data_IF_026081898429
#
_entry.id   IF_026081898429
#
_cell.length_a   1.000
_cell.length_b   1.000
_cell.length_c   1.000
_cell.angle_alpha   90.00
_cell.angle_beta   90.00
_cell.angle_gamma   90.00
#
_symmetry.space_group_name_H-M   'P 1'
#
loop_
_entity.id
_entity.type
_entity.pdbx_description
1 polymer ?
#
# COMPACT_ATOMS: atom_id res chain seq x y z
N UNK A 1 0.55 -0.10 18.04
CA UNK A 1 0.35 0.49 16.29
C UNK A 1 -1.39 0.55 16.05
N UNK A 2 -2.54 0.01 15.57
CA UNK A 2 -3.51 0.40 15.28
C UNK A 2 -4.09 1.47 15.95
N UNK A 3 -3.88 1.43 16.85
CA UNK A 3 -4.62 2.84 17.61
C UNK A 3 -4.41 4.05 17.15
N UNK A 4 -3.24 4.13 16.70
CA UNK A 4 -2.47 5.50 16.12
C UNK A 4 -3.10 6.11 15.22
N UNK A 5 -3.25 4.74 14.09
CA UNK A 5 -4.44 5.03 12.99
C UNK A 5 -5.97 5.40 13.21
N UNK A 6 -6.92 4.76 14.18
CA UNK A 6 -8.19 4.76 14.54
C UNK A 6 -8.28 6.30 15.57
N UNK A 7 -7.64 6.78 15.89
CA UNK A 7 -7.74 8.37 17.00
C UNK A 7 -8.11 9.13 15.95
N UNK A 8 -7.99 9.45 14.39
CA UNK A 8 -8.01 10.42 13.29
C UNK A 8 -9.79 10.05 13.02
N UNK A 9 -10.72 10.52 13.53
CA UNK A 9 -11.86 11.05 13.11
C UNK A 9 -12.29 10.13 11.48
N UNK A 10 -12.75 9.16 11.91
CA UNK A 10 -13.61 8.38 10.36
C UNK A 10 -12.83 7.53 9.51
N UNK A 11 -11.54 7.43 9.76
CA UNK A 11 -10.57 6.44 9.58
C UNK A 11 -10.92 4.74 9.73
N UNK A 12 -10.86 3.95 8.42
CA UNK A 12 -11.61 2.43 8.16
C UNK A 12 -9.94 1.49 8.22
N UNK A 13 -9.92 0.93 8.27
CA UNK A 13 -8.87 -0.08 8.24
C UNK A 13 -8.25 -0.52 6.74
N UNK A 14 -9.42 -0.30 5.66
CA UNK A 14 -9.16 -0.05 4.23
C UNK A 14 -8.71 1.39 3.79
N UNK A 15 -9.31 2.12 4.40
CA UNK A 15 -8.72 3.48 4.11
C UNK A 15 -6.94 3.12 3.70
N UNK A 16 -6.71 4.37 2.95
CA UNK A 16 -4.98 4.66 2.45
C UNK A 16 -4.36 5.27 3.22
N UNK A 17 -3.30 4.64 3.30
CA UNK A 17 -2.03 5.20 4.75
C UNK A 17 -0.75 6.64 3.72
N UNK A 18 -0.55 7.47 4.19
CA UNK A 18 0.20 8.01 3.70
C UNK A 18 1.62 7.67 4.55
N UNK A 19 2.88 8.37 4.19
CA UNK A 19 4.15 8.13 4.46
C UNK A 19 3.85 9.42 5.99
N UNK A 20 3.52 10.26 5.96
CA UNK A 20 3.14 11.25 7.42
C UNK A 20 2.71 10.25 8.61
N UNK A 21 1.55 9.26 7.70
CA UNK A 21 0.86 8.74 8.85
C UNK A 21 1.77 7.82 9.81
N UNK A 22 2.15 7.02 8.83
CA UNK A 22 2.97 5.75 9.03
C UNK A 22 4.27 6.33 9.63
N UNK A 23 4.93 7.24 9.33
CA UNK A 23 6.44 7.99 10.51
C UNK A 23 6.54 8.41 11.53
N UNK A 24 5.35 8.48 12.74
CA UNK A 24 5.18 8.54 14.05
C UNK A 24 5.42 7.55 14.59
N UNK A 25 5.24 6.30 13.83
CA UNK A 25 4.74 4.65 14.01
C UNK A 25 6.42 4.04 14.77
N UNK A 26 7.27 4.76 13.81
CA UNK A 26 8.41 4.04 14.31
C UNK A 26 9.01 4.91 14.89
N UNK A 27 8.81 6.22 15.64
CA UNK A 27 9.27 6.49 16.47
C UNK A 27 8.75 6.02 17.86
N UNK A 28 7.62 5.39 18.04
CA UNK A 28 6.74 4.82 19.02
C UNK A 28 7.45 3.65 18.86
N UNK A 29 7.68 2.55 17.68
CA UNK A 29 8.36 1.20 17.87
C UNK A 29 9.83 1.57 18.86
N UNK A 30 10.53 2.49 18.20
CA UNK A 30 12.18 2.52 18.78
C UNK A 30 12.20 2.99 20.55
N UNK A 31 11.02 3.68 20.80
CA UNK A 31 10.70 3.88 22.29
C UNK A 31 10.51 2.53 23.39
N UNK A 32 9.51 1.83 22.19
CA UNK A 32 9.25 0.55 22.73
C UNK A 32 10.49 -0.32 22.92
N UNK A 33 12.21 -0.05 22.20
CA UNK A 33 12.99 -0.66 22.54
C UNK A 33 13.13 -1.28 20.67
N UNK A 34 11.98 -1.24 19.91
CA UNK A 34 12.65 -1.63 18.65
C UNK A 34 13.05 -0.82 17.49
N UNK A 35 14.50 -0.51 17.34
CA UNK A 35 14.59 0.43 15.80
C UNK A 35 14.60 -0.68 14.53
N UNK A 36 13.70 -0.36 13.96
CA UNK A 36 13.06 -1.24 12.88
C UNK A 36 13.93 -0.63 11.86
N UNK A 37 15.62 -1.42 11.58
CA UNK A 37 16.32 -1.88 10.64
C UNK A 37 15.87 -1.56 9.27
N UNK A 38 14.91 -1.61 8.74
CA UNK A 38 14.50 -1.48 7.00
C UNK A 38 13.76 -0.47 7.11
N UNK A 39 13.39 0.76 7.82
CA UNK A 39 12.56 2.07 8.49
C UNK A 39 12.49 2.67 6.79
N UNK A 40 13.72 2.86 6.57
CA UNK A 40 13.97 3.51 5.34
C UNK A 40 13.19 2.83 4.07
N UNK A 41 13.35 1.29 3.98
CA UNK A 41 12.60 1.14 2.96
C UNK A 41 10.97 0.79 2.43
N UNK A 42 10.42 0.89 4.24
CA UNK A 42 8.89 0.68 4.48
C UNK A 42 8.89 1.99 4.13
N UNK A 43 9.08 3.20 4.63
CA UNK A 43 8.70 4.79 4.29
C UNK A 43 8.66 4.88 3.00
N UNK A 44 9.59 4.46 2.26
CA UNK A 44 9.47 4.17 0.81
C UNK A 44 8.59 4.04 -0.08
N UNK A 45 8.13 2.85 0.46
CA UNK A 45 6.87 1.64 -0.19
C UNK A 45 5.63 2.68 0.04
N UNK A 46 5.32 3.15 0.97
CA UNK A 46 4.27 4.15 1.31
C UNK A 46 3.96 5.23 0.48
N UNK A 47 3.04 5.86 0.00
CA UNK A 47 2.19 6.88 -0.82
C UNK A 47 2.97 8.13 -0.19
N UNK A 48 3.51 9.06 -0.61
CA UNK A 48 3.77 10.41 0.03
C UNK A 48 2.64 11.18 -0.46
N UNK A 49 2.19 12.13 0.51
CA UNK A 49 1.02 12.87 1.05
C UNK A 49 1.05 13.61 -0.11
N UNK A 50 2.00 14.00 -1.41
CA UNK A 50 1.48 14.64 -2.41
C UNK A 50 0.80 13.91 -3.10
N UNK A 51 1.36 12.94 -3.86
CA UNK A 51 0.52 11.80 -4.84
C UNK A 51 -0.69 12.68 -4.75
N UNK A 52 -1.17 12.34 -5.79
CA UNK A 52 -2.24 12.43 -6.41
C UNK A 52 -3.28 11.44 -6.05
N UNK A 53 -3.05 9.99 -5.99
CA UNK A 53 -4.07 9.28 -5.04
C UNK A 53 -4.01 9.49 -3.71
N UNK A 54 -3.26 10.02 -2.96
CA UNK A 54 -3.80 10.11 -2.02
C UNK A 54 -4.51 11.40 -1.45
N UNK A 55 -4.30 12.91 -2.49
CA UNK A 55 -4.97 13.63 -2.54
C UNK A 55 -6.43 13.22 -2.34
N UNK A 56 -6.88 12.68 -3.73
CA UNK A 56 -7.92 12.83 -4.18
C UNK A 56 -9.06 11.33 -3.30
N UNK A 57 -8.09 10.43 -2.54
CA UNK A 57 -9.43 9.37 -1.63
C UNK A 57 -8.91 10.08 -0.27
N UNK A 58 -7.82 11.42 -0.20
CA UNK A 58 -8.80 11.77 1.48
C UNK A 58 -9.67 12.84 1.27
N UNK A 59 -10.50 12.97 0.41
CA UNK A 59 -12.09 13.57 0.74
C UNK A 59 -12.90 13.26 0.76
N UNK A 60 -13.93 13.60 1.40
CA UNK A 60 -14.70 12.67 1.75
C UNK A 60 -15.50 12.15 0.83
N UNK A 61 -15.60 12.11 -0.62
CA UNK A 61 -15.72 11.25 -1.70
C UNK A 61 -14.82 10.20 -2.03
N UNK A 62 -13.44 10.68 -1.91
CA UNK A 62 -12.53 9.80 -2.05
C UNK A 62 -12.66 8.07 -0.68
N UNK A 63 -12.92 9.21 0.46
CA UNK A 63 -12.66 7.66 1.37
C UNK A 63 -14.18 7.07 1.23
N UNK A 64 -15.14 7.57 0.98
CA UNK A 64 -16.78 6.49 0.30
C UNK A 64 -16.47 5.97 -0.83
N UNK A 65 -15.64 5.82 -1.52
CA UNK A 65 -15.23 5.02 -2.45
C UNK A 65 -13.76 4.50 -2.30
N UNK A 66 -12.95 4.44 -1.28
CA UNK A 66 -12.13 3.68 -0.87
C UNK A 66 -12.81 2.70 -0.62
N UNK A 67 -13.76 2.78 0.61
CA UNK A 67 -14.95 1.64 1.12
C UNK A 67 -15.88 0.92 0.30
N UNK A 68 -16.05 1.49 -1.18
CA UNK A 68 -16.72 0.32 -1.83
C UNK A 68 -15.60 -0.14 -2.86
N UNK A 69 -14.02 -0.17 -2.80
CA UNK A 69 -13.61 -0.97 -3.38
C UNK A 69 -12.77 -2.09 -2.24
N UNK A 70 -12.77 -1.52 -0.87
CA UNK A 70 -12.04 -2.01 -0.48
C UNK A 70 -11.65 -3.90 -0.15
N UNK A 71 -12.72 -4.35 -0.95
CA UNK A 71 -13.18 -5.94 -1.18
C UNK A 71 -12.56 -6.61 -2.44
N UNK A 72 -11.63 -5.38 -2.95
CA UNK A 72 -10.56 -5.79 -3.96
C UNK A 72 -9.51 -5.67 -3.98
N UNK A 73 -8.61 -6.99 -4.03
CA UNK A 73 -7.55 -6.97 -3.03
C UNK A 73 -6.32 -6.26 -4.63
N UNK A 74 -6.23 -5.91 -5.28
CA UNK A 74 -5.47 -4.99 -6.25
C UNK A 74 -6.14 -3.52 -6.31
N UNK A 75 -6.95 -3.09 -5.99
CA UNK A 75 -7.86 -1.56 -6.30
C UNK A 75 -6.68 -0.71 -6.39
N UNK A 76 -5.97 -0.36 -4.96
CA UNK A 76 -4.85 0.35 -4.84
C UNK A 76 -4.09 0.55 -5.93
N UNK A 77 -3.09 -0.56 -6.28
CA UNK A 77 -2.06 -0.35 -7.19
C UNK A 77 -2.82 -0.16 -8.49
N UNK A 78 -4.19 -0.86 -9.05
CA UNK A 78 -4.64 -0.30 -10.21
C UNK A 78 -4.89 1.11 -10.27
N UNK A 79 -5.54 1.40 -9.15
CA UNK A 79 -5.76 3.02 -9.43
C UNK A 79 -4.19 4.09 -8.92
N UNK A 80 -3.49 3.58 -8.61
CA UNK A 80 -2.26 3.97 -8.78
C UNK A 80 -1.68 4.08 -9.86
N UNK A 81 -1.62 2.89 -11.04
CA UNK A 81 -1.45 2.41 -12.22
C UNK A 81 -2.09 3.46 -13.14
N UNK A 82 -3.33 3.35 -12.92
CA UNK A 82 -4.14 4.25 -13.51
C UNK A 82 -4.05 5.83 -13.56
N UNK A 83 -3.20 6.44 -12.34
CA UNK A 83 -2.66 7.79 -12.34
C UNK A 83 -1.60 8.24 -12.92
N UNK A 84 -1.10 6.97 -13.21
CA UNK A 84 0.23 7.63 -14.02
C UNK A 84 0.41 7.42 -15.45
N UNK A 85 -0.84 7.04 -16.25
CA UNK A 85 -1.37 7.04 -17.64
C UNK A 85 -1.81 8.42 -17.84
N UNK A 86 -1.33 9.12 -19.51
CA UNK A 86 -2.18 10.48 -20.11
C UNK A 86 -4.15 9.71 -19.37
N UNK A 87 -4.53 11.17 -19.84
CA UNK A 87 -5.79 11.42 -18.48
C UNK A 87 -6.05 10.02 -17.44
N UNK A 88 -5.02 9.54 -16.81
CA UNK A 88 -5.75 9.11 -15.52
C UNK A 88 -6.29 9.47 -14.52
N UNK A 89 -5.75 11.02 -14.49
CA UNK A 89 -5.98 12.16 -13.18
C UNK A 89 -7.69 12.97 -13.20
N UNK A 90 -7.75 12.96 -14.91
CA UNK A 90 -9.24 12.91 -15.56
C UNK A 90 -10.11 10.99 -15.00
N UNK A 91 -9.51 10.22 -15.04
CA UNK A 91 -10.04 9.12 -14.91
C UNK A 91 -10.39 8.95 -13.51
N UNK A 92 -9.45 9.33 -12.74
CA UNK A 92 -9.62 9.00 -11.02
C UNK A 92 -10.39 9.82 -10.74
N UNK A 93 -10.82 11.22 -10.93
CA UNK A 93 -11.57 12.33 -10.45
C UNK A 93 -13.05 12.08 -10.89
N UNK A 94 -13.17 10.92 -11.73
CA UNK A 94 -14.49 10.76 -13.03
C UNK A 94 -14.90 9.40 -11.76
N UNK A 95 -13.82 8.63 -11.13
CA UNK A 95 -14.32 7.39 -10.66
C UNK A 95 -14.86 7.65 -9.72
N UNK A 96 -14.01 8.72 -8.55
CA UNK A 96 -14.33 8.99 -7.33
C UNK A 96 -15.52 10.15 -7.81
N UNK A 97 -15.94 11.13 -8.49
CA UNK A 97 -16.98 11.59 -8.07
C UNK A 97 -18.23 11.59 -9.34
N UNK A 98 -17.58 10.61 -10.02
CA UNK A 98 -19.10 10.20 -10.91
C UNK A 98 -19.63 9.08 -10.04
N UNK A 99 -20.91 8.86 -10.64
CA UNK A 99 -21.86 7.38 -10.73
C UNK A 99 -21.11 6.53 -10.59
N UNK A 100 -19.40 6.18 -10.13
CA UNK A 100 -18.90 5.28 -10.85
C UNK A 100 -18.48 3.94 -9.85
N UNK A 101 -18.67 3.63 -9.14
CA UNK A 101 -18.55 2.34 -8.41
C UNK A 101 -18.48 1.31 -9.25
N UNK A 102 -19.70 1.39 -10.37
CA UNK A 102 -19.71 0.15 -11.40
C UNK A 102 -19.04 0.20 -12.40
N UNK A 103 -18.34 1.03 -12.86
CA UNK A 103 -17.00 1.55 -14.08
C UNK A 103 -16.02 0.91 -13.43
N UNK A 104 -15.62 1.30 -12.19
CA UNK A 104 -14.49 0.32 -12.00
C UNK A 104 -14.80 -0.95 -11.28
N UNK A 105 -15.38 -1.25 -11.24
CA UNK A 105 -15.58 -3.00 -11.09
C UNK A 105 -15.89 -3.02 -12.32
N UNK A 106 -16.26 -2.67 -13.70
CA UNK A 106 -15.49 -3.40 -15.18
C UNK A 106 -14.52 -3.00 -15.20
N UNK A 107 -13.72 -1.93 -14.49
CA UNK A 107 -12.30 -1.98 -14.89
C UNK A 107 -11.32 -2.48 -14.22
N UNK A 108 -11.75 -3.52 -12.98
CA UNK A 108 -11.09 -3.73 -11.77
C UNK A 108 -11.46 -5.71 -11.90
N UNK A 109 -12.49 -5.91 -12.40
CA UNK A 109 -12.82 -7.12 -12.47
C UNK A 109 -13.34 -7.78 -14.09
N UNK A 110 -12.89 -9.31 -13.69
CA UNK A 110 -13.37 -9.94 -14.91
C UNK A 110 -14.32 -10.08 -14.84
N UNK A 111 -15.56 -9.86 -14.79
CA UNK A 111 -17.17 -10.29 -14.84
C UNK A 111 -18.16 -10.66 -15.18
N UNK A 112 -17.27 -9.99 -16.78
CA UNK A 112 -18.40 -9.88 -17.99
C UNK A 112 -18.22 -10.64 -19.80
N UNK A 113 -17.20 -10.94 -19.26
CA UNK A 113 -16.71 -11.41 -20.97
C UNK A 113 -16.46 -10.34 -22.47
N UNK A 114 -15.98 -9.18 -21.49
CA UNK A 114 -15.72 -8.22 -22.77
C UNK A 114 -13.82 -7.53 -22.39
N UNK A 115 -13.15 -7.62 -23.43
CA UNK A 115 -11.81 -7.59 -23.01
C UNK A 115 -11.92 -6.78 -21.87
N UNK A 116 -10.80 -7.17 -20.72
CA UNK A 116 -10.79 -6.19 -19.77
C UNK A 116 -9.93 -4.48 -19.99
N UNK A 117 -10.39 -3.63 -19.18
CA UNK A 117 -10.30 -2.39 -19.44
C UNK A 117 -8.46 -2.03 -18.82
N UNK A 118 -8.32 -3.45 -18.09
CA UNK A 118 -6.51 -3.41 -17.67
C UNK A 118 -5.90 -4.35 -18.67
N UNK A 119 -6.17 -5.28 -19.79
CA UNK A 119 -5.59 -5.77 -20.66
C UNK A 119 -5.62 -5.10 -21.80
N UNK A 120 -6.54 -4.16 -22.29
CA UNK A 120 -6.50 -3.20 -23.10
C UNK A 120 -5.69 -2.22 -22.82
N UNK A 121 -5.26 -2.00 -21.87
CA UNK A 121 -4.38 -0.82 -21.45
C UNK A 121 -3.03 -1.69 -21.26
N UNK A 122 -2.68 -2.64 -20.80
CA UNK A 122 -1.55 -3.86 -20.71
C UNK A 122 -0.93 -4.03 -22.42
N UNK A 123 -2.12 -4.05 -23.05
CA UNK A 123 -1.71 -3.89 -24.65
C UNK A 123 -1.36 -2.11 -25.24
N UNK A 124 -1.26 -1.17 -24.52
CA UNK A 124 -1.08 0.09 -24.65
C UNK A 124 0.54 0.24 -24.81
N UNK A 125 1.38 0.66 -25.66
CA UNK A 125 2.84 1.02 -25.00
C UNK A 125 3.06 1.57 -23.71
N UNK A 126 2.27 2.37 -23.12
CA UNK A 126 2.45 2.99 -21.74
C UNK A 126 1.72 2.28 -20.64
N UNK A 127 0.55 0.92 -20.73
CA UNK A 127 0.09 0.65 -20.17
C UNK A 127 0.87 -1.13 -19.85
N UNK A 128 1.71 -1.72 -20.63
CA UNK A 128 2.37 -2.84 -20.37
C UNK A 128 2.68 -3.46 -19.15
N UNK A 129 2.67 -2.59 -17.65
CA UNK A 129 2.85 -3.03 -16.19
C UNK A 129 1.76 -2.55 -15.52
N UNK A 130 0.19 -2.55 -16.37
CA UNK A 130 -0.75 -2.27 -15.52
C UNK A 130 -1.08 -2.94 -14.76
N UNK A 131 -1.31 -4.33 -14.86
CA UNK A 131 -1.97 -5.45 -14.05
C UNK A 131 -0.64 -5.57 -13.01
N UNK A 132 0.64 -5.38 -13.03
CA UNK A 132 1.33 -5.85 -12.02
C UNK A 132 1.30 -5.05 -10.88
N UNK A 133 1.76 -5.37 -9.47
CA UNK A 133 1.78 -5.00 -8.35
C UNK A 133 2.92 -4.08 -8.04
N UNK A 134 2.23 -2.99 -7.49
CA UNK A 134 3.29 -1.69 -7.56
C UNK A 134 4.03 -1.83 -6.55
N UNK A 135 4.25 -2.97 -5.83
CA UNK A 135 4.83 -2.99 -4.50
C UNK A 135 4.93 -1.58 -3.33
N UNK A 136 4.18 -0.94 -3.40
CA UNK A 136 3.28 0.01 -2.74
C UNK A 136 2.82 -0.44 -1.80
N UNK A 137 2.60 0.02 -0.15
CA UNK A 137 2.08 0.18 1.20
C UNK A 137 0.65 0.52 1.14
N UNK A 138 -0.09 0.15 0.91
CA UNK A 138 -1.58 1.13 0.76
C UNK A 138 -2.18 1.35 1.89
N UNK A 139 -2.24 0.03 2.32
CA UNK A 139 -3.31 -0.08 3.70
C UNK A 139 -2.47 -0.35 4.89
N UNK A 140 -3.33 -0.11 6.08
CA UNK A 140 -2.79 -0.16 7.29
C UNK A 140 -2.48 -1.98 7.37
N UNK A 141 -3.40 -3.23 7.34
CA UNK A 141 -2.83 -4.26 7.14
C UNK A 141 -1.35 -4.77 6.41
N UNK A 142 -1.48 -4.16 4.98
CA UNK A 142 -0.57 -4.54 4.25
C UNK A 142 1.26 -3.66 5.58
N UNK A 143 0.93 -2.37 6.12
CA UNK A 143 1.59 -1.97 6.81
C UNK A 143 2.27 -2.82 7.91
N UNK A 144 1.33 -3.15 8.64
CA UNK A 144 1.32 -4.29 9.92
C UNK A 144 2.01 -5.44 9.47
N UNK A 145 1.90 -6.01 8.23
CA UNK A 145 2.31 -7.23 7.84
C UNK A 145 4.18 -7.14 7.58
N UNK A 146 4.04 -5.89 6.65
CA UNK A 146 5.40 -5.62 6.26
C UNK A 146 6.38 -5.31 7.85
N UNK A 147 5.73 -4.70 8.85
CA UNK A 147 6.65 -4.77 10.06
C UNK A 147 6.50 -6.03 10.65
N UNK A 148 5.72 -6.96 10.55
CA UNK A 148 6.07 -8.13 11.35
C UNK A 148 6.84 -8.47 10.19
N UNK A 149 7.41 -8.72 9.07
CA UNK A 149 8.19 -9.52 8.32
C UNK A 149 9.70 -9.01 8.90
N UNK A 150 9.73 -7.69 8.97
CA UNK A 150 10.85 -6.82 9.55
C UNK A 150 11.70 -8.02 10.93
N UNK A 151 10.25 -7.61 11.66
CA UNK A 151 10.67 -8.29 13.31
C UNK A 151 11.26 -9.63 12.87
N UNK A 152 10.47 -10.10 12.76
CA UNK A 152 10.99 -12.00 12.20
C UNK A 152 12.07 -11.90 11.31
N UNK A 153 12.68 -11.30 10.65
CA UNK A 153 14.32 -11.15 9.99
C UNK A 153 14.82 -10.81 10.72
N UNK A 154 14.74 -9.75 11.42
CA UNK A 154 15.82 -9.50 12.54
C UNK A 154 16.04 -10.46 13.96
N UNK A 155 14.74 -10.70 14.04
CA UNK A 155 14.97 -12.47 14.94
C UNK A 155 15.71 -12.80 14.56
N UNK A 156 15.74 -13.97 13.12
CA UNK A 156 16.55 -14.48 12.42
C UNK A 156 17.63 -14.05 12.51
N UNK A 157 17.99 -13.11 12.17
CA UNK A 157 19.89 -12.54 12.31
C UNK A 157 20.66 -12.23 12.92
N UNK A 158 19.54 -12.40 14.79
CA UNK A 158 20.52 -12.17 15.94
C UNK A 158 20.31 -13.56 16.27
N UNK A 159 19.37 -14.94 16.11
CA UNK A 159 19.59 -16.61 16.47
C UNK A 159 21.07 -16.76 15.68
N UNK A 160 21.00 -16.38 14.25
CA UNK A 160 22.35 -16.84 13.23
C UNK A 160 23.57 -16.15 13.38
N UNK A 161 23.27 -14.84 14.08
CA UNK A 161 24.71 -14.11 14.89
C UNK A 161 25.04 -15.29 16.17
N UNK A 162 24.45 -15.30 16.77
CA UNK A 162 24.57 -16.17 17.94
C UNK A 162 25.42 -17.37 17.75
N UNK A 163 24.28 -18.17 16.53
CA UNK A 163 24.97 -19.47 16.49
C UNK A 163 26.41 -19.63 15.30
N UNK A 164 26.84 -18.75 15.03
CA UNK A 164 27.97 -18.14 14.37
C UNK A 164 28.88 -17.84 15.51
N UNK A 165 29.13 -17.32 16.34
CA UNK A 165 29.85 -16.93 17.40
C UNK A 165 30.11 -18.25 18.14
N UNK A 166 28.99 -18.86 18.59
CA UNK A 166 29.25 -19.94 19.12
C UNK A 166 30.35 -21.18 19.18
N UNK A 167 30.25 -21.44 17.31
CA UNK A 167 30.74 -22.07 16.56
C UNK A 167 32.28 -21.62 16.70
N UNK A 168 32.80 -20.18 16.36
CA UNK A 168 33.42 -19.69 16.31
C UNK A 168 34.61 -20.01 17.69
N UNK A 169 33.96 -19.69 18.69
CA UNK A 169 34.27 -19.96 20.01
C UNK A 169 34.38 -20.98 20.25
N UNK A 170 34.51 -22.65 19.65
CA UNK A 170 34.60 -23.89 19.91
C UNK A 170 35.49 -24.65 18.94
N UNK A 171 36.31 -24.08 17.95
CA UNK A 171 37.52 -23.86 17.17
C UNK A 171 39.01 -22.94 18.16
N UNK A 172 38.64 -22.89 19.14
CA UNK A 172 39.80 -22.40 20.18
C UNK A 172 40.27 -23.54 21.44
#
# INVERSE_FOLDING_TARGET
MRKHFTDARGFEKSDLISRSQAEPVFNKLAELGWAVADKAAILSALPADSDLIVKELRSPQGRKFMRSIASYPDAYDRLDKLSQLPEGKSSIRTLIKGPGGNKLLDFLTSSTGRPQAGELLAHSPEGHDFNRATGRLYTLDALVERLEQSYRAAAEATANAEDRAKKAGKQK
#
